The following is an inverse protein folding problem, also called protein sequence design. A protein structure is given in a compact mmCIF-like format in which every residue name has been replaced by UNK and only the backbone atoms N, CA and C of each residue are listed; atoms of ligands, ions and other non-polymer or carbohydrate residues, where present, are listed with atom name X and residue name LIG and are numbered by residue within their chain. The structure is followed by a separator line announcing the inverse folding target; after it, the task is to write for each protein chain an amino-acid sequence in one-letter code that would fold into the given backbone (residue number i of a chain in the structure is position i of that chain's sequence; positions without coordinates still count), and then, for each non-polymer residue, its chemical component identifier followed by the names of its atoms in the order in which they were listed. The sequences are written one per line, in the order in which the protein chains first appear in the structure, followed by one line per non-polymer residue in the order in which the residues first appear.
data_IF_616546302930
#
_entry.id   IF_616546302930
#
_cell.length_a   1.000
_cell.length_b   1.000
_cell.length_c   1.000
_cell.angle_alpha   90.00
_cell.angle_beta   90.00
_cell.angle_gamma   90.00
#
_symmetry.space_group_name_H-M   'P 1'
#
loop_
_entity.id
_entity.type
_entity.pdbx_description
1 polymer ?
#
# COMPACT_ATOMS: atom_id res chain seq x y z
N UNK A 1 -63.43 5.43 -7.59
CA UNK A 1 -63.79 4.54 -8.39
C UNK A 1 -62.68 4.35 -9.15
N UNK A 2 -61.36 3.55 -8.58
CA UNK A 2 -61.17 2.49 -9.31
C UNK A 2 -60.58 2.51 -10.51
N UNK A 3 -59.20 1.86 -11.08
CA UNK A 3 -58.09 1.09 -10.67
C UNK A 3 -56.49 1.62 -11.08
N UNK A 4 -55.47 1.30 -10.47
CA UNK A 4 -54.43 0.36 -10.94
C UNK A 4 -53.91 0.60 -9.75
N UNK A 5 -53.57 -0.18 -9.06
CA UNK A 5 -52.29 -1.14 -8.13
C UNK A 5 -51.89 -1.71 -9.02
N UNK A 6 -50.74 -1.16 -9.31
CA UNK A 6 -49.91 -1.96 -9.21
C UNK A 6 -48.08 -1.93 -8.07
N UNK A 7 -48.24 -3.04 -7.70
CA UNK A 7 -46.85 -3.36 -6.97
C UNK A 7 -45.99 -3.54 -7.87
N UNK A 8 -44.93 -2.31 -7.53
CA UNK A 8 -43.63 -2.63 -7.93
C UNK A 8 -43.03 -2.85 -6.38
N UNK A 9 -43.07 -4.01 -5.64
CA UNK A 9 -42.24 -4.46 -4.74
C UNK A 9 -40.45 -4.56 -5.75
N UNK A 10 -39.69 -3.57 -5.29
CA UNK A 10 -38.43 -3.40 -5.89
C UNK A 10 -37.98 -4.68 -4.26
N UNK A 11 -37.68 -6.06 -5.00
CA UNK A 11 -36.85 -6.48 -4.25
C UNK A 11 -35.24 -6.33 -4.32
N UNK A 12 -35.03 -5.35 -4.20
CA UNK A 12 -33.29 -5.27 -3.87
C UNK A 12 -32.97 -6.52 -3.32
N UNK A 13 -32.24 -7.26 -4.83
CA UNK A 13 -31.78 -8.45 -4.25
C UNK A 13 -30.56 -7.76 -3.65
N UNK A 14 -30.12 -7.71 -2.27
CA UNK A 14 -29.08 -7.95 -1.43
C UNK A 14 -28.22 -8.41 -1.74
N UNK A 15 -27.12 -7.96 -2.82
CA UNK A 15 -25.74 -8.62 -3.31
C UNK A 15 -25.01 -9.42 -1.92
N UNK A 16 -25.07 -10.58 -1.80
CA UNK A 16 -24.09 -11.09 -1.08
C UNK A 16 -22.53 -10.70 -1.37
N UNK A 17 -21.69 -9.96 -0.40
CA UNK A 17 -20.38 -9.59 -0.34
C UNK A 17 -19.84 -9.82 0.59
N UNK A 18 -18.42 -9.74 0.54
CA UNK A 18 -17.63 -10.17 0.91
C UNK A 18 -15.89 -9.10 1.00
N UNK A 19 -15.85 -9.20 2.47
CA UNK A 19 -14.95 -7.82 2.83
C UNK A 19 -13.45 -8.75 2.84
N UNK A 20 -12.72 -8.39 1.87
CA UNK A 20 -10.97 -8.23 1.80
C UNK A 20 -10.14 -7.32 1.89
N UNK A 21 -8.88 -7.39 1.90
CA UNK A 21 -7.72 -6.36 2.06
C UNK A 21 -6.68 -6.62 0.50
N UNK A 22 -6.87 -4.81 0.15
CA UNK A 22 -5.96 -4.94 -1.14
C UNK A 22 -4.72 -4.20 -0.65
N UNK A 23 -3.50 -4.94 -0.70
CA UNK A 23 -2.09 -4.07 -0.34
C UNK A 23 -2.06 -3.59 -1.73
N UNK A 24 -1.70 -1.95 -2.15
CA UNK A 24 -1.02 -1.78 -3.50
C UNK A 24 0.44 -1.53 -3.07
N UNK A 25 1.00 -0.85 -3.70
CA UNK A 25 2.18 -0.88 -4.08
C UNK A 25 3.59 -1.43 -3.42
N UNK A 26 2.68 -2.80 -2.64
CA UNK A 26 3.92 -3.35 -1.66
C UNK A 26 3.90 -2.62 -0.11
N UNK A 27 3.04 -1.70 0.03
CA UNK A 27 3.28 -0.65 1.28
C UNK A 27 2.29 -1.48 2.36
N UNK A 28 3.09 -1.94 3.11
CA UNK A 28 2.72 -2.89 4.56
C UNK A 28 1.90 -2.06 5.53
N UNK A 29 1.97 -0.80 5.12
CA UNK A 29 1.43 0.27 6.02
C UNK A 29 -0.08 0.72 5.75
N UNK A 30 -0.83 0.07 4.49
CA UNK A 30 -1.51 0.54 3.54
C UNK A 30 -2.52 -0.72 2.78
N UNK A 31 -2.67 -1.42 3.84
CA UNK A 31 -4.11 -2.22 3.46
C UNK A 31 -5.07 -1.84 3.38
N UNK A 32 -5.30 -1.64 2.31
CA UNK A 32 -7.37 -1.17 1.86
C UNK A 32 -8.53 -2.31 2.06
N UNK A 33 -9.87 -2.09 2.68
CA UNK A 33 -10.13 -2.73 3.08
C UNK A 33 -11.20 -2.40 1.53
N UNK A 34 -11.62 -3.96 0.66
CA UNK A 34 -12.30 -4.30 -0.28
C UNK A 34 -13.65 -4.37 0.35
N UNK A 35 -14.62 -4.04 -0.58
CA UNK A 35 -16.10 -5.06 -0.37
C UNK A 35 -16.61 -5.71 -1.77
N UNK A 36 -16.62 -6.56 -2.25
CA UNK A 36 -16.37 -7.55 -3.66
C UNK A 36 -18.22 -8.61 -3.37
N UNK A 37 -18.27 -8.77 -4.71
CA UNK A 37 -19.72 -9.91 -4.65
C UNK A 37 -19.25 -11.18 -4.57
N UNK A 38 -19.34 -12.15 -3.48
CA UNK A 38 -19.22 -13.26 -3.70
C UNK A 38 -18.90 -14.08 -4.86
N UNK A 39 -20.02 -14.11 -5.33
CA UNK A 39 -20.24 -14.93 -6.65
C UNK A 39 -20.14 -14.88 -8.04
N UNK A 40 -19.20 -13.59 -7.92
CA UNK A 40 -18.76 -12.61 -9.39
C UNK A 40 -17.16 -13.13 -9.27
N UNK A 41 -16.96 -13.45 -10.59
CA UNK A 41 -15.53 -13.73 -10.88
C UNK A 41 -14.58 -12.68 -10.74
N UNK A 42 -13.05 -12.89 -10.13
CA UNK A 42 -12.63 -11.73 -9.88
C UNK A 42 -11.99 -10.80 -10.65
N UNK A 43 -12.15 -10.82 -11.81
CA UNK A 43 -11.86 -10.01 -13.39
C UNK A 43 -12.77 -9.14 -13.17
N UNK A 44 -14.34 -9.44 -13.17
CA UNK A 44 -15.73 -8.60 -13.25
C UNK A 44 -15.97 -7.93 -11.96
N UNK A 45 -15.12 -7.72 -11.02
CA UNK A 45 -15.54 -6.78 -10.01
C UNK A 45 -15.00 -5.60 -10.37
N UNK A 46 -15.46 -4.72 -10.10
CA UNK A 46 -15.49 -3.44 -10.04
C UNK A 46 -13.90 -2.78 -10.01
N UNK A 47 -13.38 -2.81 -9.06
CA UNK A 47 -11.90 -2.32 -8.76
C UNK A 47 -10.79 -2.91 -10.02
N UNK A 48 -11.42 -4.24 -9.75
CA UNK A 48 -10.35 -5.06 -10.86
C UNK A 48 -10.67 -4.85 -12.54
N UNK A 49 -11.64 -4.73 -13.36
CA UNK A 49 -12.38 -4.48 -14.21
C UNK A 49 -12.02 -3.26 -15.09
N UNK A 50 -12.46 -1.89 -13.98
CA UNK A 50 -12.00 -0.78 -14.37
C UNK A 50 -10.71 -0.15 -13.98
N UNK A 51 -9.96 -0.20 -13.05
CA UNK A 51 -8.69 0.11 -12.49
C UNK A 51 -7.34 -0.98 -12.77
N UNK A 52 -7.70 -1.61 -12.01
CA UNK A 52 -6.52 -2.72 -11.82
C UNK A 52 -5.85 -3.71 -13.53
N UNK A 53 -6.52 -4.06 -13.59
CA UNK A 53 -6.75 -4.99 -15.01
C UNK A 53 -6.67 -3.67 -16.32
N UNK A 54 -6.85 -2.63 -16.62
CA UNK A 54 -6.62 -1.62 -17.21
C UNK A 54 -6.46 -0.52 -16.83
N UNK A 55 -5.12 0.17 -16.57
CA UNK A 55 -4.88 1.00 -15.68
C UNK A 55 -4.56 2.10 -16.75
N UNK A 56 -4.57 1.71 -18.73
CA UNK A 56 -4.26 3.16 -19.10
C UNK A 56 -5.94 3.56 -18.97
N UNK A 57 -6.95 3.21 -19.16
CA UNK A 57 -8.48 3.60 -18.55
C UNK A 57 -8.63 3.82 -17.36
N UNK A 58 -7.77 3.87 -16.37
CA UNK A 58 -8.14 3.92 -15.06
C UNK A 58 -8.69 4.94 -14.83
N UNK A 59 -9.83 5.54 -14.15
CA UNK A 59 -10.37 7.02 -13.41
C UNK A 59 -9.56 7.27 -12.49
N UNK A 60 -8.84 6.32 -11.91
CA UNK A 60 -8.35 6.76 -10.69
C UNK A 60 -6.32 7.41 -11.45
N UNK A 61 -6.18 6.26 -12.39
CA UNK A 61 -4.45 7.55 -13.13
C UNK A 61 -5.34 8.26 -13.63
N UNK A 62 -6.16 8.50 -14.39
CA UNK A 62 -6.47 9.79 -15.20
C UNK A 62 -6.63 11.04 -15.01
N UNK A 63 -8.06 10.84 -14.17
CA UNK A 63 -8.62 11.80 -13.21
C UNK A 63 -8.29 12.16 -12.31
N UNK A 64 -7.99 11.46 -10.99
CA UNK A 64 -7.67 11.26 -9.80
C UNK A 64 -6.04 11.40 -9.64
N UNK A 65 -5.16 11.05 -10.64
CA UNK A 65 -3.82 11.08 -10.94
C UNK A 65 -3.61 10.54 -9.77
N UNK A 66 -3.66 9.38 -9.41
CA UNK A 66 -3.09 8.46 -8.63
C UNK A 66 -2.50 7.51 -9.05
N UNK A 67 -1.16 7.55 -8.37
CA UNK A 67 0.11 6.58 -9.18
C UNK A 67 -0.28 4.97 -8.32
N UNK A 68 -0.69 3.95 -8.96
CA UNK A 68 -0.98 2.30 -8.96
C UNK A 68 -0.07 2.23 -8.48
N UNK A 69 0.68 2.10 -9.34
CA UNK A 69 2.04 1.38 -9.33
C UNK A 69 3.15 1.54 -8.19
N UNK A 70 4.15 0.77 -7.90
CA UNK A 70 5.11 0.77 -7.13
C UNK A 70 5.98 2.49 -7.27
N UNK A 71 6.98 1.93 -8.56
CA UNK A 71 7.81 3.06 -8.96
C UNK A 71 7.36 3.05 -10.20
N UNK A 72 8.56 4.04 -10.69
CA UNK A 72 8.49 4.55 -12.20
C UNK A 72 8.68 3.35 -13.23
N UNK A 73 9.98 2.63 -12.48
CA UNK A 73 10.62 1.29 -13.00
C UNK A 73 9.39 0.12 -13.54
N UNK A 74 8.24 0.50 -12.80
CA UNK A 74 7.56 -0.58 -13.21
C UNK A 74 6.27 0.02 -14.63
N UNK A 75 5.87 -1.48 -15.11
CA UNK A 75 5.35 -1.61 -16.05
C UNK A 75 3.48 -0.92 -15.77
N UNK A 76 2.93 -0.11 -16.86
CA UNK A 76 1.40 0.11 -16.02
C UNK A 76 0.18 -1.19 -16.54
N UNK A 77 0.88 -2.03 -16.76
CA UNK A 77 0.29 -3.51 -16.45
C UNK A 77 0.76 -4.03 -15.10
N UNK A 78 -0.80 -5.09 -14.49
CA UNK A 78 -0.42 -5.91 -14.03
C UNK A 78 0.08 -6.99 -14.33
N UNK A 79 1.11 -7.90 -13.75
CA UNK A 79 1.57 -9.46 -14.52
C UNK A 79 0.56 -10.34 -13.71
N UNK A 80 0.84 -10.08 -12.54
CA UNK A 80 -0.15 -11.50 -11.56
C UNK A 80 -0.71 -10.71 -10.52
N UNK A 81 -1.86 -11.56 -9.78
CA UNK A 81 -3.12 -11.25 -8.75
C UNK A 81 -2.59 -12.29 -8.07
N UNK A 82 -2.07 -11.94 -6.65
CA UNK A 82 -1.77 -12.93 -5.74
C UNK A 82 -2.68 -12.66 -4.64
N UNK A 83 -3.00 -13.76 -3.67
CA UNK A 83 -3.39 -13.49 -2.27
C UNK A 83 -2.19 -13.93 -1.41
N UNK A 84 -2.05 -13.80 -0.29
CA UNK A 84 -0.84 -13.75 0.48
C UNK A 84 -1.63 -15.27 1.37
N UNK A 85 -0.96 -16.09 1.67
CA UNK A 85 -1.24 -17.28 2.34
C UNK A 85 -0.26 -17.76 3.65
N UNK A 86 -0.08 -16.43 3.72
CA UNK A 86 1.10 -16.11 5.30
C UNK A 86 -0.28 -16.96 6.07
N UNK A 87 0.03 -17.08 7.51
CA UNK A 87 -0.96 -17.52 8.74
C UNK A 87 -1.38 -16.19 9.11
N UNK A 88 -0.44 -15.42 9.90
CA UNK A 88 -0.54 -14.20 10.01
C UNK A 88 -0.19 -14.84 11.52
N UNK A 89 -1.20 -13.26 12.50
CA UNK A 89 -1.01 -12.98 13.89
C UNK A 89 -2.56 -13.17 14.67
N UNK A 90 -2.51 -14.05 15.58
CA UNK A 90 -3.77 -13.84 16.22
C UNK A 90 -3.80 -12.97 17.16
N UNK A 91 -4.56 -12.06 17.13
CA UNK A 91 -5.11 -11.27 18.30
C UNK A 91 -5.38 -11.85 19.88
N UNK A 92 -5.14 -11.45 20.72
CA UNK A 92 -5.47 -11.72 21.99
C UNK A 92 -7.19 -12.34 22.13
N UNK A 93 -8.10 -11.22 21.67
CA UNK A 93 -9.11 -11.71 21.39
C UNK A 93 -9.37 -12.67 20.56
N UNK A 94 -9.01 -13.22 19.78
CA UNK A 94 -9.54 -14.62 18.99
C UNK A 94 -10.43 -14.37 18.02
N UNK A 95 -10.87 -12.78 17.74
CA UNK A 95 -11.42 -12.40 16.78
C UNK A 95 -11.27 -12.34 15.53
N UNK A 96 -9.40 -11.71 15.07
CA UNK A 96 -8.67 -11.53 14.03
C UNK A 96 -7.09 -11.88 13.63
N UNK A 97 -6.96 -11.85 12.86
CA UNK A 97 -5.34 -12.11 12.42
C UNK A 97 -5.14 -10.86 11.73
N UNK A 98 -4.01 -10.24 12.38
CA UNK A 98 -3.55 -9.10 11.37
C UNK A 98 -2.03 -9.73 10.57
N UNK A 99 -1.97 -9.33 9.72
CA UNK A 99 -0.81 -9.95 8.73
C UNK A 99 0.72 -9.47 9.24
N UNK A 100 1.22 -10.25 9.20
CA UNK A 100 2.81 -10.30 9.68
C UNK A 100 2.86 -9.39 8.47
N UNK A 101 4.43 -8.95 8.53
CA UNK A 101 5.47 -8.44 8.10
C UNK A 101 6.13 -9.18 6.61
N UNK A 102 6.05 -10.55 6.71
CA UNK A 102 6.53 -10.99 5.88
C UNK A 102 5.22 -11.87 4.91
N UNK A 103 3.75 -10.78 4.72
CA UNK A 103 3.08 -11.23 4.39
C UNK A 103 3.35 -11.24 2.71
N UNK A 104 3.79 -10.74 2.14
CA UNK A 104 4.14 -10.37 0.71
C UNK A 104 5.35 -11.16 0.21
N UNK A 105 5.61 -11.76 1.13
CA UNK A 105 7.06 -13.58 0.94
C UNK A 105 6.85 -14.26 -0.58
N UNK A 106 7.69 -14.30 -1.42
CA UNK A 106 7.16 -14.97 -2.67
C UNK A 106 6.38 -16.66 -2.04
N UNK A 107 7.21 -17.18 -0.82
CA UNK A 107 6.93 -18.32 -0.34
C UNK A 107 6.10 -18.33 0.23
N UNK A 108 4.80 -17.29 0.35
CA UNK A 108 3.45 -17.20 0.92
C UNK A 108 2.23 -16.84 -0.51
N UNK A 109 2.62 -16.48 -1.31
CA UNK A 109 1.96 -15.96 -2.68
C UNK A 109 1.76 -17.15 -3.33
N UNK A 110 -0.09 -17.19 -3.38
CA UNK A 110 -0.77 -18.19 -4.58
C UNK A 110 -1.08 -17.22 -5.73
N UNK A 111 -1.12 -17.54 -7.06
CA UNK A 111 -1.67 -16.54 -7.74
C UNK A 111 -3.85 -17.29 -7.32
N UNK A 112 -4.46 -15.89 -7.79
CA UNK A 112 -5.55 -16.07 -8.02
C UNK A 112 -5.92 -16.31 -9.28
N UNK A 113 -6.90 -17.15 -9.68
CA UNK A 113 -7.39 -17.28 -10.73
C UNK A 113 -8.70 -16.41 -10.78
N UNK A 114 -8.51 -15.31 -12.18
CA UNK A 114 -9.36 -14.49 -12.56
C UNK A 114 -11.07 -14.46 -12.93
N UNK A 115 -10.72 -15.95 -13.19
CA UNK A 115 -12.26 -16.71 -13.89
C UNK A 115 -13.14 -16.75 -12.52
N UNK A 116 -12.33 -17.21 -11.76
CA UNK A 116 -13.39 -18.19 -10.33
C UNK A 116 -13.74 -16.90 -9.61
N UNK A 117 -14.75 -17.28 -8.69
CA UNK A 117 -15.91 -16.32 -8.20
C UNK A 117 -14.77 -16.22 -6.72
N UNK A 118 -15.20 -14.85 -6.18
CA UNK A 118 -13.88 -14.39 -5.02
C UNK A 118 -14.72 -15.45 -3.56
N UNK A 119 -15.34 -15.88 -3.66
CA UNK A 119 -15.71 -16.50 -2.07
C UNK A 119 -14.60 -18.54 -2.95
N UNK A 120 -14.89 -18.85 -3.95
CA UNK A 120 -14.21 -20.06 -4.53
C UNK A 120 -12.38 -19.71 -3.97
N UNK A 121 -11.86 -18.64 -3.81
CA UNK A 121 -10.53 -18.63 -3.77
C UNK A 121 -10.07 -17.81 -2.38
N UNK A 122 -10.83 -17.13 -1.89
CA UNK A 122 -10.67 -16.07 -0.67
C UNK A 122 -11.29 -16.32 0.61
N UNK A 123 -10.30 -16.17 2.27
CA UNK A 123 -11.11 -16.37 3.10
C UNK A 123 -11.37 -15.10 3.08
N UNK A 124 -12.63 -14.34 4.11
CA UNK A 124 -13.24 -13.67 4.45
C UNK A 124 -11.93 -12.75 5.06
N UNK A 125 -11.49 -11.18 4.66
CA UNK A 125 -10.22 -10.70 5.40
C UNK A 125 -8.74 -11.28 4.54
N UNK A 126 -8.77 -11.90 3.88
CA UNK A 126 -7.73 -12.54 3.01
C UNK A 126 -7.08 -11.12 2.62
N UNK A 127 -5.62 -10.93 2.31
CA UNK A 127 -4.88 -9.89 1.75
C UNK A 127 -4.88 -10.53 0.36
N UNK A 128 -4.97 -9.46 -0.87
CA UNK A 128 -5.17 -9.64 -2.07
C UNK A 128 -3.42 -9.00 -2.36
N UNK A 129 -2.37 -9.25 -3.32
CA UNK A 129 -1.29 -8.54 -3.57
C UNK A 129 -0.96 -8.45 -4.92
N UNK A 130 -1.43 -7.78 -5.68
CA UNK A 130 -1.14 -7.02 -7.33
C UNK A 130 0.21 -7.03 -7.55
N UNK A 131 0.74 -7.66 -8.34
CA UNK A 131 2.12 -7.52 -8.67
C UNK A 131 2.97 -7.03 -10.17
N UNK A 132 3.26 -6.16 -10.27
CA UNK A 132 3.80 -5.27 -11.49
C UNK A 132 5.30 -5.72 -11.90
N UNK A 133 5.63 -5.94 -12.99
CA UNK A 133 6.58 -6.10 -13.85
C UNK A 133 7.51 -4.84 -13.99
N UNK A 134 9.02 -5.49 -13.93
CA UNK A 134 9.70 -4.32 -14.20
C UNK A 134 9.47 -3.82 -15.66
N UNK A 135 9.65 -2.61 -15.96
CA UNK A 135 9.81 -2.10 -17.03
C UNK A 135 11.04 -1.81 -17.29
N UNK A 136 12.03 -2.85 -17.91
CA UNK A 136 13.38 -2.84 -18.48
C UNK A 136 13.64 -1.87 -19.61
N UNK A 137 12.65 -1.11 -20.18
CA UNK A 137 12.76 0.12 -21.06
C UNK A 137 12.49 0.82 -20.45
N UNK A 138 11.97 1.58 -19.23
CA UNK A 138 12.02 2.75 -18.36
C UNK A 138 13.41 2.58 -17.60
N UNK A 139 13.69 1.64 -16.81
CA UNK A 139 15.14 1.43 -16.04
C UNK A 139 16.60 1.93 -17.28
N UNK A 140 16.15 1.07 -18.58
CA UNK A 140 16.87 2.05 -19.33
C UNK A 140 17.39 3.05 -19.96
N UNK A 141 16.00 3.43 -19.97
CA UNK A 141 15.75 5.03 -20.42
C UNK A 141 16.62 5.84 -18.86
N UNK A 142 16.18 5.74 -17.58
CA UNK A 142 16.67 6.06 -16.31
C UNK A 142 18.00 6.01 -16.49
N UNK A 143 18.85 4.86 -16.89
CA UNK A 143 19.69 4.55 -16.70
C UNK A 143 20.74 5.72 -17.82
N UNK A 144 20.37 5.21 -18.87
CA UNK A 144 20.92 6.35 -20.03
C UNK A 144 21.11 7.64 -19.54
N UNK A 145 19.72 8.61 -19.09
CA UNK A 145 19.72 9.73 -18.72
C UNK A 145 20.38 9.81 -17.49
N UNK A 146 21.33 9.29 -16.59
CA UNK A 146 22.02 9.33 -15.51
C UNK A 146 23.49 9.37 -15.93
N UNK A 147 23.31 8.25 -16.67
CA UNK A 147 24.80 8.34 -17.87
C UNK A 147 25.44 9.29 -18.33
N UNK A 148 24.13 9.81 -19.10
CA UNK A 148 24.81 11.08 -19.60
C UNK A 148 25.19 12.41 -19.21
N UNK A 149 24.02 12.67 -18.05
CA UNK A 149 24.08 13.74 -17.27
C UNK A 149 25.54 13.24 -16.01
N UNK A 150 26.03 12.04 -16.12
CA UNK A 150 27.11 12.30 -15.19
C UNK A 150 28.22 12.24 -16.16
N UNK A 151 27.99 11.98 -17.65
CA UNK A 151 29.11 12.21 -18.61
C UNK A 151 29.37 13.59 -18.66
N UNK A 152 28.23 14.46 -18.76
CA UNK A 152 28.06 15.79 -18.91
C UNK A 152 29.05 16.41 -17.88
N UNK A 153 28.70 16.09 -16.84
CA UNK A 153 29.37 16.31 -16.00
C UNK A 153 30.62 16.05 -15.38
N UNK A 154 31.50 15.51 -16.32
CA UNK A 154 32.94 15.17 -16.00
C UNK A 154 34.01 16.65 -16.41
N UNK A 155 34.71 16.41 -15.60
CA UNK A 155 35.68 17.62 -15.44
C UNK A 155 36.57 17.57 -16.61
N UNK A 156 36.59 18.88 -17.57
CA UNK A 156 36.64 18.89 -19.01
C UNK A 156 37.91 18.25 -18.83
N UNK A 157 39.25 18.25 -18.06
CA UNK A 157 40.73 17.80 -18.53
C UNK A 157 40.53 16.51 -18.60
N UNK A 158 39.61 15.50 -17.89
CA UNK A 158 39.81 14.26 -17.85
C UNK A 158 38.55 13.62 -19.16
N UNK A 159 37.79 14.44 -19.44
CA UNK A 159 37.00 14.12 -20.97
C UNK A 159 37.60 13.81 -22.09
N UNK A 160 37.46 12.42 -22.57
CA UNK A 160 37.84 12.16 -23.73
C UNK A 160 37.70 12.95 -25.13
N UNK A 161 35.95 13.81 -24.67
CA UNK A 161 35.16 14.89 -25.33
C UNK A 161 35.74 16.38 -25.28
N UNK A 162 37.13 16.79 -25.19
CA UNK A 162 37.59 17.91 -24.75
C UNK A 162 36.68 18.86 -26.12
N UNK A 163 36.04 20.30 -24.97
CA UNK A 163 35.14 20.78 -26.12
C UNK A 163 33.60 20.72 -26.39
N UNK A 164 33.32 19.04 -26.12
CA UNK A 164 31.76 18.76 -26.65
C UNK A 164 31.11 18.01 -25.50
N UNK A 165 31.47 18.59 -24.39
CA UNK A 165 30.81 18.34 -23.19
C UNK A 165 29.35 18.88 -23.34
N UNK A 166 28.24 18.39 -22.94
CA UNK A 166 27.28 18.69 -22.95
C UNK A 166 26.89 19.73 -22.23
N UNK A 167 27.69 20.26 -21.15
CA UNK A 167 27.67 21.94 -20.45
C UNK A 167 28.19 22.99 -20.90
N UNK A 168 29.37 22.50 -21.98
CA UNK A 168 30.01 23.15 -22.66
C UNK A 168 29.32 23.64 -23.94
N UNK A 169 28.16 23.10 -24.65
CA UNK A 169 27.77 22.99 -25.69
C UNK A 169 26.65 23.44 -25.24
N UNK A 170 25.88 23.87 -24.02
CA UNK A 170 24.76 24.56 -23.49
C UNK A 170 25.09 25.78 -22.95
N UNK A 171 26.38 25.95 -22.73
CA UNK A 171 26.74 27.11 -22.35
C UNK A 171 26.71 27.81 -23.76
N UNK A 172 27.08 27.65 -24.43
CA UNK A 172 27.99 27.79 -25.83
C UNK A 172 26.54 27.99 -26.99
N UNK A 173 25.27 27.31 -26.56
CA UNK A 173 23.86 27.62 -26.70
C UNK A 173 22.86 28.71 -26.33
N UNK A 174 23.24 28.59 -25.19
CA UNK A 174 22.55 29.46 -24.47
C UNK A 174 23.68 30.95 -24.27
N UNK A 175 24.80 31.39 -24.36
CA UNK A 175 25.73 32.45 -25.34
C UNK A 175 25.21 32.54 -26.45
N UNK A 176 25.01 31.64 -27.28
CA UNK A 176 24.54 32.42 -28.97
C UNK A 176 22.97 32.99 -28.73
N UNK A 177 21.89 32.50 -27.87
CA UNK A 177 21.03 33.12 -27.66
C UNK A 177 20.76 34.58 -27.03
N UNK A 178 21.62 34.87 -26.02
CA UNK A 178 21.35 35.83 -24.92
C UNK A 178 22.21 37.01 -26.08
N UNK A 179 23.04 36.49 -27.10
CA UNK A 179 23.89 37.74 -28.22
C UNK A 179 22.42 37.75 -29.00
N UNK A 180 22.02 37.07 -29.39
CA UNK A 180 21.10 37.22 -30.14
C UNK A 180 19.77 38.10 -29.74
N UNK A 181 19.75 37.63 -28.06
CA UNK A 181 18.74 38.66 -27.82
C UNK A 181 19.05 39.88 -27.31
N UNK A 182 20.41 40.22 -27.68
CA UNK A 182 21.35 41.64 -26.92
C UNK A 182 21.26 41.61 -25.79
N UNK A 183 21.60 41.02 -24.85
CA UNK A 183 21.36 40.39 -23.28
C UNK A 183 22.87 40.15 -22.94
N UNK A 184 23.59 41.23 -22.89
CA UNK A 184 24.90 41.24 -23.54
C UNK A 184 25.92 41.18 -22.30
N UNK A 185 25.12 41.46 -21.03
CA UNK A 185 26.09 40.98 -19.64
C UNK A 185 25.28 39.95 -19.64
N UNK A 186 24.59 38.83 -19.56
CA UNK A 186 24.68 37.68 -19.27
C UNK A 186 25.60 36.82 -20.41
N UNK A 187 26.22 36.71 -21.61
CA UNK A 187 26.17 36.67 -22.39
C UNK A 187 28.18 36.61 -21.71
N UNK A 188 28.65 37.47 -21.72
CA UNK A 188 29.95 38.15 -21.03
C UNK A 188 30.20 37.07 -19.79
N UNK A 189 29.24 36.98 -19.26
CA UNK A 189 29.38 36.28 -18.17
C UNK A 189 29.91 34.77 -18.46
N UNK A 190 28.74 34.18 -19.32
CA UNK A 190 29.07 32.66 -19.80
C UNK A 190 30.60 32.96 -20.35
N UNK A 191 30.98 34.06 -21.39
CA UNK A 191 31.97 33.42 -21.86
C UNK A 191 33.01 33.37 -20.62
N UNK A 192 33.09 34.18 -19.76
CA UNK A 192 34.04 34.48 -18.94
C UNK A 192 34.17 33.20 -18.12
N UNK A 193 33.16 32.44 -18.16
CA UNK A 193 33.27 31.19 -17.05
C UNK A 193 33.62 30.13 -17.93
N UNK A 194 33.11 30.34 -19.54
CA UNK A 194 34.27 29.04 -20.40
C UNK A 194 35.47 29.25 -20.41
N UNK A 195 36.24 30.38 -20.26
CA UNK A 195 37.78 30.76 -20.70
C UNK A 195 38.03 30.15 -18.73
N UNK A 196 37.44 30.42 -17.98
CA UNK A 196 38.33 30.32 -16.25
C UNK A 196 38.35 28.90 -16.26
N UNK A 197 37.15 28.12 -16.75
CA UNK A 197 37.15 26.43 -16.62
C UNK A 197 38.39 25.87 -17.51
N UNK A 198 38.91 26.52 -18.44
CA UNK A 198 39.57 25.89 -19.63
C UNK A 198 41.49 25.83 -18.70
N UNK A 199 41.18 27.40 -17.94
CA UNK A 199 42.86 27.96 -17.52
C UNK A 199 42.86 27.13 -16.53
N UNK A 200 42.17 26.20 -15.38
CA UNK A 200 41.74 25.74 -14.31
C UNK A 200 43.46 24.35 -14.53
N UNK A 201 44.41 24.29 -14.46
CA UNK A 201 45.00 23.50 -14.71
C UNK A 201 46.08 23.03 -13.80
N UNK A 202 46.05 23.83 -12.16
CA UNK A 202 46.90 23.62 -10.72
C UNK A 202 46.39 22.44 -10.24
N UNK A 203 47.43 21.63 -9.87
CA UNK A 203 47.58 20.32 -8.79
C UNK A 203 46.42 20.68 -7.50
N UNK A 204 46.08 21.70 -7.13
CA UNK A 204 45.13 22.01 -6.03
C UNK A 204 44.05 21.78 -6.67
N UNK A 205 43.74 22.26 -7.83
CA UNK A 205 41.95 22.27 -8.48
C UNK A 205 41.80 20.60 -8.67
N UNK A 206 42.63 19.84 -8.98
CA UNK A 206 42.41 18.61 -9.61
C UNK A 206 41.44 17.88 -8.62
N UNK A 207 41.56 17.26 -7.23
CA UNK A 207 41.29 16.99 -5.76
C UNK A 207 39.99 17.99 -5.75
N UNK A 208 39.30 18.98 -6.06
CA UNK A 208 38.47 19.96 -5.96
C UNK A 208 37.78 19.53 -6.91
N UNK A 209 37.86 19.21 -8.06
CA UNK A 209 37.21 18.47 -9.64
C UNK A 209 36.58 17.07 -9.25
N UNK A 210 37.52 16.73 -8.59
CA UNK A 210 36.63 15.15 -8.48
C UNK A 210 36.39 15.45 -6.84
N UNK A 211 36.26 15.84 -5.64
CA UNK A 211 35.76 16.16 -5.35
C UNK A 211 34.40 16.48 -5.52
N UNK A 212 33.97 17.95 -6.70
CA UNK A 212 32.67 17.82 -7.00
C UNK A 212 32.16 17.22 -7.70
N UNK A 213 32.70 16.10 -8.64
CA UNK A 213 32.30 15.16 -9.54
C UNK A 213 31.36 14.01 -8.24
N UNK A 214 32.23 13.60 -7.77
CA UNK A 214 31.75 12.77 -6.63
C UNK A 214 30.85 13.60 -5.99
N UNK A 215 30.19 14.30 -5.87
CA UNK A 215 28.92 14.90 -5.21
C UNK A 215 27.93 14.76 -6.61
N UNK A 216 28.34 14.76 -7.75
CA UNK A 216 27.48 14.19 -8.74
C UNK A 216 26.67 12.78 -8.87
N UNK A 217 28.03 11.58 -8.43
CA UNK A 217 27.71 10.73 -8.71
C UNK A 217 26.73 10.31 -7.39
N UNK A 218 27.19 11.22 -5.88
CA UNK A 218 26.34 10.81 -4.99
C UNK A 218 24.91 11.49 -5.02
N UNK A 219 24.81 12.89 -5.83
CA UNK A 219 23.29 13.03 -5.80
C UNK A 219 22.40 12.13 -6.75
N UNK A 220 23.43 11.05 -7.74
CA UNK A 220 22.38 10.65 -8.65
C UNK A 220 22.18 9.00 -8.31
N UNK A 221 23.00 8.71 -7.07
CA UNK A 221 22.74 7.43 -5.90
C UNK A 221 21.69 8.02 -5.44
N UNK A 222 21.24 9.07 -4.97
CA UNK A 222 20.19 9.29 -4.00
C UNK A 222 19.15 9.77 -4.35
N UNK A 223 19.08 10.22 -5.80
CA UNK A 223 17.79 10.35 -6.32
C UNK A 223 17.90 8.55 -7.18
N UNK A 224 18.49 7.71 -7.26
CA UNK A 224 18.01 6.37 -7.69
C UNK A 224 17.38 5.84 -6.51
N UNK A 225 17.90 6.40 -5.54
CA UNK A 225 17.37 5.77 -3.68
C UNK A 225 15.95 5.92 -3.93
N UNK A 226 15.49 7.51 -3.76
CA UNK A 226 14.14 7.91 -3.94
C UNK A 226 13.32 7.43 -5.09
N UNK A 227 13.47 7.25 -5.94
CA UNK A 227 12.78 6.50 -7.30
C UNK A 227 12.66 5.08 -6.78
N UNK A 228 13.90 4.16 -6.46
CA UNK A 228 13.63 3.05 -6.61
C UNK A 228 13.27 2.18 -5.57
N UNK A 229 13.24 3.26 -4.08
CA UNK A 229 12.02 2.78 -2.76
C UNK A 229 10.56 3.32 -2.69
N UNK A 230 10.52 4.51 -3.92
CA UNK A 230 9.17 5.18 -4.52
C UNK A 230 8.52 5.80 -3.66
N UNK A 231 9.63 6.75 -2.85
CA UNK A 231 9.45 7.77 -2.06
C UNK A 231 9.06 8.83 -3.24
N UNK A 232 9.60 8.83 -4.27
CA UNK A 232 9.21 9.72 -5.02
C UNK A 232 8.60 8.60 -6.93
N UNK A 233 7.36 8.98 -6.77
CA UNK A 233 6.93 8.34 -7.97
C UNK A 233 6.20 8.93 -9.18
N UNK A 234 7.31 9.63 -10.11
CA UNK A 234 6.76 10.09 -11.17
C UNK A 234 5.95 9.34 -11.89
N UNK A 235 4.29 9.94 -12.32
CA UNK A 235 3.79 9.00 -13.56
C UNK A 235 4.63 8.63 -14.64
N UNK A 236 5.55 9.79 -14.99
CA UNK A 236 6.60 9.59 -16.34
C UNK A 236 7.54 10.50 -16.05
N UNK A 237 8.63 10.20 -16.85
CA UNK A 237 9.95 10.69 -17.03
C UNK A 237 9.81 11.91 -17.98
N UNK A 238 8.87 12.35 -18.56
CA UNK A 238 8.32 13.25 -19.77
C UNK A 238 8.56 14.22 -18.90
N UNK A 239 9.04 15.43 -18.90
CA UNK A 239 8.55 16.78 -18.45
C UNK A 239 7.63 17.40 -19.34
N UNK A 240 7.36 17.20 -20.72
CA UNK A 240 5.83 17.88 -21.01
C UNK A 240 4.67 16.83 -20.34
N UNK A 241 4.75 15.90 -20.12
CA UNK A 241 3.95 15.32 -19.20
C UNK A 241 3.12 16.26 -18.28
N UNK A 242 4.22 16.78 -17.40
CA UNK A 242 4.16 17.34 -16.32
C UNK A 242 3.56 18.81 -16.58
N UNK A 243 4.01 19.71 -17.53
CA UNK A 243 3.16 20.80 -18.06
C UNK A 243 1.92 20.61 -18.46
N UNK A 244 1.67 20.11 -19.45
CA UNK A 244 0.33 19.62 -19.90
C UNK A 244 -0.75 19.33 -18.67
N UNK A 245 -0.07 17.92 -18.04
CA UNK A 245 -1.13 17.50 -17.73
C UNK A 245 -1.53 17.93 -15.83
N UNK A 246 -0.49 18.73 -14.92
CA UNK A 246 -0.46 18.77 -13.71
C UNK A 246 -0.12 20.30 -13.06
N UNK A 247 0.52 20.93 -14.22
CA UNK A 247 0.14 22.83 -14.05
C UNK A 247 -0.98 23.13 -14.67
N UNK A 248 -1.54 22.97 -15.96
CA UNK A 248 -2.58 23.85 -15.79
C UNK A 248 -3.94 23.15 -15.43
N UNK A 249 -4.15 22.73 -14.52
CA UNK A 249 -5.40 21.92 -13.90
C UNK A 249 -5.25 22.20 -12.57
N UNK A 250 -4.66 23.11 -12.05
CA UNK A 250 -4.21 23.49 -10.40
C UNK A 250 -5.36 24.39 -9.95
N UNK A 251 -6.50 24.20 -10.63
CA UNK A 251 -7.63 24.88 -9.30
C UNK A 251 -8.67 23.89 -9.13
N UNK A 252 -8.61 22.20 -9.73
CA UNK A 252 -9.36 21.24 -9.24
C UNK A 252 -9.33 20.19 -8.33
N UNK A 253 -8.08 20.97 -7.45
CA UNK A 253 -7.78 19.66 -6.22
C UNK A 253 -9.32 19.11 -5.32
N UNK A 254 -9.92 20.35 -4.46
CA UNK A 254 -10.64 19.96 -3.47
C UNK A 254 -12.30 20.04 -3.91
N UNK A 255 -12.70 20.10 -5.08
CA UNK A 255 -13.98 19.59 -5.74
C UNK A 255 -13.24 17.56 -5.83
N UNK A 256 -12.41 17.35 -5.69
CA UNK A 256 -11.90 15.86 -6.66
C UNK A 256 -12.07 14.92 -5.65
N UNK A 257 -11.60 15.73 -3.92
CA UNK A 257 -11.23 14.65 -3.25
C UNK A 257 -13.04 13.87 -2.80
N UNK A 258 -14.38 14.55 -2.68
CA UNK A 258 -15.14 14.25 -2.38
C UNK A 258 -15.76 13.35 -3.60
N UNK A 259 -15.59 13.77 -5.09
CA UNK A 259 -15.48 12.98 -5.96
C UNK A 259 -14.74 11.12 -6.25
N UNK A 260 -13.78 11.84 -5.80
CA UNK A 260 -12.41 10.31 -5.07
C UNK A 260 -13.40 9.39 -4.27
N UNK A 261 -13.63 9.89 -3.25
CA UNK A 261 -14.26 9.04 -1.82
C UNK A 261 -15.46 8.28 -2.83
N UNK A 262 -16.59 9.10 -3.48
CA UNK A 262 -17.71 8.42 -3.69
C UNK A 262 -17.42 7.46 -4.85
N UNK A 263 -16.22 7.87 -5.89
CA UNK A 263 -15.60 6.91 -6.68
C UNK A 263 -15.46 5.87 -6.16
N UNK A 264 -14.31 5.53 -5.43
CA UNK A 264 -13.39 4.99 -4.62
C UNK A 264 -14.37 3.66 -3.70
N UNK A 265 -15.69 4.30 -3.19
CA UNK A 265 -16.91 3.71 -2.80
C UNK A 265 -17.57 2.90 -3.88
N UNK A 266 -17.60 3.33 -5.11
CA UNK A 266 -18.17 3.15 -6.18
C UNK A 266 -17.46 1.80 -6.66
N UNK A 267 -15.91 1.47 -6.42
CA UNK A 267 -15.44 0.06 -6.44
C UNK A 267 -15.52 -0.36 -5.46
N UNK A 268 -15.94 -0.74 -4.14
CA UNK A 268 -15.88 -1.46 -3.35
C UNK A 268 -14.75 -0.49 -2.12
N UNK A 269 -13.74 0.41 -2.64
CA UNK A 269 -13.15 0.72 -1.41
C UNK A 269 -13.78 1.76 -0.78
N UNK A 270 -13.75 1.23 0.69
CA UNK A 270 -15.00 1.78 1.83
C UNK A 270 -13.40 2.97 2.48
N UNK A 271 -11.98 3.33 2.57
CA UNK A 271 -10.94 3.99 3.08
C UNK A 271 -10.64 3.85 4.20
N UNK A 272 -11.23 2.36 4.73
CA UNK A 272 -10.46 1.67 5.93
C UNK A 272 -9.67 1.21 5.49
N UNK A 273 -8.37 1.29 6.08
CA UNK A 273 -6.47 0.04 6.09
C UNK A 273 -6.96 -0.60 7.41
N UNK A 274 -6.52 -1.59 7.09
CA UNK A 274 -5.85 -2.80 8.23
C UNK A 274 -4.71 -2.20 9.34
N UNK A 275 -4.83 -2.16 10.11
CA UNK A 275 -3.54 -2.30 11.08
C UNK A 275 -2.25 -2.85 10.79
N UNK A 276 -1.37 -2.80 10.35
CA UNK A 276 0.07 -3.52 10.60
C UNK A 276 -0.24 -4.01 12.33
N UNK A 277 1.32 -4.61 12.74
CA UNK A 277 1.46 -5.25 14.43
C UNK A 277 1.74 -4.15 14.91
N UNK A 278 2.38 -3.05 14.46
CA UNK A 278 2.71 -1.83 15.15
C UNK A 278 1.79 -0.86 15.71
N UNK A 279 0.91 -0.60 14.57
CA UNK A 279 -0.33 0.37 14.79
C UNK A 279 -0.78 -0.23 15.72
N UNK A 280 -1.46 -1.55 15.59
CA UNK A 280 -2.27 -2.13 16.57
C UNK A 280 -1.58 -2.29 18.10
N UNK A 281 -0.43 -2.72 18.14
CA UNK A 281 0.38 -2.32 19.63
C UNK A 281 0.15 -1.29 20.17
N UNK A 282 0.63 -0.04 18.87
CA UNK A 282 0.31 1.37 19.79
C UNK A 282 -1.67 2.32 19.81
N UNK A 283 -2.13 1.40 19.14
CA UNK A 283 -3.62 1.16 19.67
C UNK A 283 -3.77 0.73 20.38
N UNK A 284 -3.81 -0.36 21.26
CA UNK A 284 -3.95 -0.78 22.27
C UNK A 284 -3.46 -0.22 23.58
N UNK A 285 -2.61 -0.17 23.72
CA UNK A 285 -2.05 0.97 24.46
C UNK A 285 -2.73 2.03 24.98
N UNK A 286 -2.99 2.77 23.95
CA UNK A 286 -3.28 4.15 23.63
C UNK A 286 -4.92 4.11 24.29
N UNK A 287 -5.68 2.53 23.70
CA UNK A 287 -7.10 2.30 23.99
C UNK A 287 -7.31 2.41 25.88
N UNK A 288 -6.70 1.26 26.52
CA UNK A 288 -6.44 1.01 27.70
C UNK A 288 -5.96 2.06 28.42
N UNK A 289 -5.09 2.31 27.84
CA UNK A 289 -4.51 4.07 28.70
C UNK A 289 -5.93 5.24 29.11
N UNK A 290 -6.50 5.12 27.81
CA UNK A 290 -7.63 6.12 27.30
C UNK A 290 -8.96 5.79 28.39
N UNK A 291 -9.14 4.46 28.49
CA UNK A 291 -9.94 3.69 29.36
C UNK A 291 -9.41 4.37 30.95
N UNK A 292 -8.50 4.23 31.43
CA UNK A 292 -7.52 4.80 32.56
C UNK A 292 -7.56 6.27 33.03
N UNK A 293 -8.38 7.30 32.24
CA UNK A 293 -8.44 8.29 31.97
C UNK A 293 -6.89 8.89 31.62
N UNK A 294 -6.38 8.25 30.92
CA UNK A 294 -4.73 8.69 30.48
C UNK A 294 -3.44 8.89 31.37
N UNK A 295 -4.20 7.83 32.44
CA UNK A 295 -3.21 8.12 34.31
C UNK A 295 -2.65 6.68 34.17
N UNK A 296 -1.09 6.66 33.90
CA UNK A 296 -0.67 5.21 33.79
C UNK A 296 -0.90 4.55 35.65
N UNK A 297 -0.85 4.94 36.22
CA UNK A 297 -1.02 5.15 38.10
C UNK A 297 -2.35 4.29 37.95
N UNK A 298 -3.46 5.11 37.39
CA UNK A 298 -4.59 4.85 37.31
C UNK A 298 -4.67 2.83 36.65
N UNK A 299 -3.77 2.94 35.51
CA UNK A 299 -4.02 1.91 34.69
C UNK A 299 -3.21 0.64 35.61
N UNK A 300 -2.51 0.66 35.78
CA UNK A 300 -1.55 -0.16 36.72
C UNK A 300 -2.65 -0.19 38.00
N UNK A 301 -3.33 0.23 39.05
CA UNK A 301 -3.92 -0.12 39.75
C UNK A 301 -5.21 -0.77 39.37
N UNK A 302 -5.87 -0.89 38.17
CA UNK A 302 -7.05 -0.77 37.79
C UNK A 302 -7.11 -2.59 36.92
N UNK A 303 -5.14 -2.80 36.96
CA UNK A 303 -4.78 -3.99 36.37
C UNK A 303 -4.86 -4.18 34.42
N UNK A 304 -4.86 -2.48 33.88
CA UNK A 304 -5.01 -2.85 32.51
C UNK A 304 -3.76 -2.91 31.74
N UNK A 305 -2.55 -2.55 32.79
CA UNK A 305 -1.19 -3.12 32.00
C UNK A 305 -1.06 -4.64 31.53
N UNK A 306 -0.99 -5.88 31.34
CA UNK A 306 -1.50 -6.62 30.67
C UNK A 306 -1.94 -6.64 29.46
N UNK A 307 -3.02 -5.89 29.18
CA UNK A 307 -3.55 -5.48 28.49
C UNK A 307 -2.89 -4.82 27.25
N UNK A 308 -2.13 -3.83 27.94
CA UNK A 308 -1.71 -2.42 27.30
C UNK A 308 -0.46 -2.68 26.13
N UNK A 309 0.34 -4.11 26.41
CA UNK A 309 1.07 -5.21 25.88
C UNK A 309 0.95 -5.38 24.10
N UNK A 310 -0.40 -5.68 23.66
CA UNK A 310 -1.12 -5.99 22.48
C UNK A 310 -0.83 -7.33 22.06
N UNK A 311 -0.97 -8.33 23.06
CA UNK A 311 -0.40 -9.75 22.73
C UNK A 311 -1.09 -9.99 21.48
N UNK A 312 -0.52 -11.08 20.77
CA UNK A 312 -0.40 -11.82 19.95
C UNK A 312 0.25 -13.36 19.72
N UNK A 313 -0.71 -14.49 19.36
CA UNK A 313 0.12 -15.44 18.89
C UNK A 313 0.43 -15.65 17.81
N UNK A 314 1.84 -16.08 17.16
CA UNK A 314 2.02 -16.01 15.44
C UNK A 314 1.85 -17.77 15.25
N UNK A 315 0.38 -17.43 14.14
CA UNK A 315 -0.21 -18.77 13.90
C UNK A 315 1.15 -19.32 12.67
N UNK A 316 1.12 -20.61 12.66
CA UNK A 316 1.96 -21.92 11.92
C UNK A 316 1.03 -22.51 10.41
N UNK A 317 2.22 -22.51 9.41
CA UNK A 317 1.51 -23.15 8.62
C UNK A 317 0.46 -24.33 8.21
N UNK A 318 -0.52 -24.13 7.72
CA UNK A 318 -1.60 -24.70 7.96
C UNK A 318 -2.84 -24.28 9.18
N UNK A 319 -2.57 -22.94 9.19
CA UNK A 319 -3.35 -22.44 10.21
C UNK A 319 -3.51 -21.05 9.75
N UNK A 320 -4.39 -19.98 10.00
CA UNK A 320 -4.92 -18.79 9.43
C UNK A 320 -5.29 -18.64 8.31
N UNK A 321 -4.72 -17.87 7.34
CA UNK A 321 -5.07 -17.30 6.00
C UNK A 321 -3.73 -18.70 5.39
N UNK A 322 -3.31 -19.47 5.90
CA UNK A 322 -2.87 -20.77 4.95
C UNK A 322 -3.70 -22.24 5.24
N UNK A 323 -5.00 -21.91 6.07
CA UNK A 323 -5.49 -22.77 5.92
C UNK A 323 -6.81 -23.39 4.61
N UNK A 324 -6.57 -24.30 4.50
CA UNK A 324 -7.52 -25.32 3.36
C UNK A 324 -8.99 -24.69 2.87
N UNK A 325 -8.92 -23.91 1.98
CA UNK A 325 -10.13 -23.33 1.59
C UNK A 325 -11.47 -24.12 1.06
N UNK A 326 -11.12 -25.47 0.53
CA UNK A 326 -12.32 -26.87 0.33
C UNK A 326 -12.55 -27.04 1.90
N UNK A 327 -12.15 -26.71 2.94
CA UNK A 327 -12.29 -27.05 4.01
C UNK A 327 -13.76 -26.31 5.01
N UNK A 328 -13.83 -24.87 4.43
CA UNK A 328 -14.47 -23.61 4.47
C UNK A 328 -15.80 -24.22 5.07
N UNK A 329 -16.17 -24.99 4.42
CA UNK A 329 -18.55 -25.58 4.84
C UNK A 329 -18.11 -26.57 5.88
N UNK A 330 -17.36 -27.53 5.65
CA UNK A 330 -17.12 -28.86 6.33
C UNK A 330 -16.11 -28.90 7.63
N UNK A 331 -15.10 -28.31 7.69
CA UNK A 331 -14.86 -28.24 8.84
C UNK A 331 -15.15 -26.99 10.06
N UNK A 332 -15.04 -27.58 11.32
CA UNK A 332 -15.40 -26.71 12.85
C UNK A 332 -13.86 -26.23 13.08
N UNK A 333 -13.86 -24.53 13.36
CA UNK A 333 -12.48 -24.10 13.69
C UNK A 333 -12.82 -24.50 15.11
N UNK A 334 -13.54 -24.94 15.72
CA UNK A 334 -13.59 -25.12 17.56
C UNK A 334 -13.10 -26.46 17.75
N UNK A 335 -13.77 -27.39 17.03
CA UNK A 335 -13.36 -28.71 16.82
C UNK A 335 -12.01 -29.20 16.64
N UNK A 336 -11.09 -28.69 15.71
CA UNK A 336 -10.15 -28.70 15.31
C UNK A 336 -9.05 -28.36 15.67
N UNK A 337 -9.25 -27.29 16.95
CA UNK A 337 -8.19 -26.27 18.12
C UNK A 337 -8.47 -27.25 18.74
N UNK A 338 -9.30 -28.46 19.66
CA UNK A 338 -9.50 -29.07 20.64
C UNK A 338 -8.92 -30.68 20.41
N UNK A 339 -8.77 -31.26 18.68
CA UNK A 339 -8.66 -32.32 18.61
C UNK A 339 -6.88 -32.25 18.22
N UNK A 340 -6.60 -31.08 17.42
CA UNK A 340 -5.59 -30.59 16.80
C UNK A 340 -4.66 -30.11 17.33
N UNK A 341 -5.07 -29.09 18.16
CA UNK A 341 -4.46 -27.96 18.96
C UNK A 341 -3.93 -27.58 17.74
N UNK A 342 -4.84 -27.02 16.53
CA UNK A 342 -4.33 -25.54 15.06
C UNK A 342 -5.64 -24.63 15.20
N UNK A 343 -5.02 -23.62 14.97
CA UNK A 343 -6.32 -22.47 14.41
C UNK A 343 -6.79 -22.74 13.20
N UNK A 344 -7.70 -23.23 12.55
CA UNK A 344 -7.94 -23.41 11.39
C UNK A 344 -9.04 -22.54 10.93
N UNK A 345 -8.93 -21.66 9.99
CA UNK A 345 -10.06 -20.74 9.31
C UNK A 345 -11.56 -21.45 8.95
N UNK A 346 -12.44 -21.34 9.23
CA UNK A 346 -13.93 -21.83 8.78
C UNK A 346 -14.95 -20.68 8.77
N UNK A 347 -16.19 -21.57 8.17
CA UNK A 347 -17.52 -20.16 8.15
C UNK A 347 -17.62 -20.44 9.73
N UNK A 348 -17.99 -21.61 10.46
CA UNK A 348 -18.25 -21.59 11.57
C UNK A 348 -17.55 -19.96 12.83
N UNK A 349 -16.30 -19.95 12.29
CA UNK A 349 -15.41 -19.33 13.29
C UNK A 349 -15.82 -17.70 12.72
N UNK A 350 -15.70 -17.28 11.08
CA UNK A 350 -16.45 -15.82 11.26
C UNK A 350 -17.60 -15.74 11.02
N UNK A 351 -18.86 -17.05 11.66
CA UNK A 351 -20.55 -16.50 11.94
C UNK A 351 -19.97 -16.16 13.21
N UNK A 352 -19.34 -16.75 14.50
CA UNK A 352 -19.57 -16.68 16.06
C UNK A 352 -18.72 -15.34 15.79
N UNK A 353 -17.58 -14.62 15.09
CA UNK A 353 -17.24 -13.26 14.98
C UNK A 353 -17.97 -12.55 14.56
N UNK A 354 -18.89 -12.55 13.63
CA UNK A 354 -19.86 -11.74 13.41
C UNK A 354 -20.80 -11.30 14.13
N UNK A 355 -21.60 -12.59 15.04
CA UNK A 355 -22.72 -12.77 15.56
C UNK A 355 -22.37 -11.74 17.13
N UNK A 356 -20.81 -12.10 17.52
CA UNK A 356 -20.39 -11.27 18.54
C UNK A 356 -20.23 -9.62 18.18
N UNK A 357 -19.69 -9.37 17.10
CA UNK A 357 -19.76 -8.21 16.85
C UNK A 357 -21.42 -7.54 16.52
N UNK A 358 -22.11 -8.06 16.16
CA UNK A 358 -23.43 -7.85 15.67
C UNK A 358 -24.19 -7.51 17.25
N UNK A 359 -23.77 -8.51 18.13
CA UNK A 359 -24.28 -8.20 19.90
C UNK A 359 -23.51 -6.98 20.36
N UNK A 360 -22.28 -6.84 20.34
CA UNK A 360 -21.39 -5.38 20.47
C UNK A 360 -22.33 -4.16 19.82
N UNK A 361 -22.62 -4.26 18.90
CA UNK A 361 -22.98 -3.10 17.79
C UNK A 361 -24.46 -2.24 18.64
N UNK A 362 -25.26 -3.28 18.83
CA UNK A 362 -26.63 -3.50 19.12
C UNK A 362 -26.91 -2.48 20.47
N UNK A 363 -25.98 -2.95 21.17
CA UNK A 363 -25.74 -2.11 22.66
C UNK A 363 -25.33 -0.52 22.54
N UNK A 364 -24.72 -0.28 21.24
CA UNK A 364 -23.91 1.09 21.68
C UNK A 364 -24.78 2.41 20.92
N UNK A 365 -24.80 3.23 20.83
CA UNK A 365 -25.14 4.60 20.57
C UNK A 365 -24.75 4.66 19.09
N UNK A 366 -25.36 4.85 18.42
CA UNK A 366 -24.73 5.07 16.54
C UNK A 366 -23.62 6.05 16.58
N UNK A 367 -22.65 6.73 17.38
CA UNK A 367 -21.42 7.06 17.33
C UNK A 367 -20.66 6.39 17.67
N UNK A 368 -20.83 5.77 19.00
CA UNK A 368 -19.72 4.74 19.39
C UNK A 368 -19.95 3.26 18.42
N UNK A 369 -21.30 2.90 17.53
CA UNK A 369 -21.62 1.81 16.49
C UNK A 369 -20.63 2.20 15.45
N UNK A 370 -20.06 3.59 14.74
CA UNK A 370 -19.40 3.86 13.55
C UNK A 370 -17.81 3.44 13.66
N UNK A 371 -17.55 4.12 15.27
CA UNK A 371 -16.06 3.35 15.61
C UNK A 371 -15.97 2.25 15.91
N UNK A 372 -16.52 1.70 16.64
CA UNK A 372 -16.32 0.31 16.91
C UNK A 372 -16.79 -0.31 15.71
N UNK A 373 -17.53 -0.03 14.05
CA UNK A 373 -17.41 -0.73 13.20
C UNK A 373 -16.09 -0.68 12.80
N UNK A 374 -15.63 0.52 12.62
CA UNK A 374 -14.16 0.93 11.89
C UNK A 374 -13.08 0.12 12.67
N UNK A 375 -13.15 -0.10 13.87
CA UNK A 375 -12.11 -0.66 14.50
C UNK A 375 -12.05 -2.49 14.58
N UNK A 376 -13.34 -2.32 14.51
CA UNK A 376 -13.28 -4.03 13.92
C UNK A 376 -12.69 -4.62 12.47
N UNK A 377 -13.07 -3.54 11.48
CA UNK A 377 -12.36 -3.65 10.07
C UNK A 377 -10.67 -3.02 10.03
N UNK A 378 -10.51 -2.57 11.53
CA UNK A 378 -9.02 -2.43 11.46
C UNK A 378 -7.94 -3.13 11.87
N UNK A 379 -8.90 -3.94 12.93
CA UNK A 379 -7.91 -5.14 13.76
C UNK A 379 -8.67 -5.75 14.59
N UNK A 380 -9.93 -5.91 14.43
CA UNK A 380 -10.86 -6.96 15.46
C UNK A 380 -11.69 -6.06 16.67
N UNK A 381 -12.52 -7.54 17.20
CA UNK A 381 -12.78 -6.81 18.51
C UNK A 381 -12.02 -6.59 19.92
N UNK A 382 -12.55 -5.39 20.09
CA UNK A 382 -11.37 -5.29 21.27
C UNK A 382 -11.43 -5.80 22.23
N UNK A 383 -12.97 -5.83 22.64
CA UNK A 383 -13.40 -6.53 24.11
C UNK A 383 -14.09 -7.32 24.01
N UNK A 384 -13.76 -8.32 23.56
CA UNK A 384 -14.45 -9.82 23.19
C UNK A 384 -15.09 -10.49 24.42
N UNK A 385 -16.45 -10.75 24.71
CA UNK A 385 -17.53 -10.91 25.47
C UNK A 385 -17.86 -12.33 25.60
N UNK A 386 -17.26 -12.83 23.98
CA UNK A 386 -17.24 -13.87 23.61
C UNK A 386 -16.09 -14.93 24.17
N UNK A 387 -16.77 -15.81 25.33
CA UNK A 387 -15.72 -16.94 25.70
C UNK A 387 -14.95 -17.84 24.73
N UNK A 388 -15.60 -18.32 23.76
CA UNK A 388 -15.44 -19.36 22.48
C UNK A 388 -14.29 -18.50 22.17
N UNK A 389 -14.31 -17.83 21.28
CA UNK A 389 -13.43 -16.79 20.77
C UNK A 389 -11.82 -16.45 21.63
N UNK A 390 -12.21 -16.01 22.83
CA UNK A 390 -10.94 -15.78 23.88
C UNK A 390 -10.36 -16.68 23.78
N UNK A 391 -11.08 -18.25 24.04
CA UNK A 391 -10.42 -19.77 24.00
C UNK A 391 -9.33 -20.00 22.89
N UNK A 392 -9.54 -19.40 22.22
CA UNK A 392 -8.63 -19.65 20.72
C UNK A 392 -7.26 -19.16 21.22
N UNK A 393 -7.08 -17.99 21.60
CA UNK A 393 -5.99 -17.24 21.83
C UNK A 393 -5.52 -18.02 22.88
N UNK A 394 -5.66 -17.85 23.97
CA UNK A 394 -5.25 -19.19 25.23
C UNK A 394 -4.92 -20.12 24.94
N UNK A 395 -5.47 -21.45 24.04
CA UNK A 395 -4.92 -23.02 23.86
C UNK A 395 -3.86 -22.54 23.38
N UNK A 396 -3.97 -21.61 21.85
CA UNK A 396 -2.84 -21.25 21.38
C UNK A 396 -1.76 -20.81 21.86
N UNK A 397 -1.80 -20.02 22.70
CA UNK A 397 -0.74 -19.03 23.64
C UNK A 397 -0.04 -20.67 24.62
N UNK A 398 -1.13 -21.12 25.00
CA UNK A 398 -0.22 -22.40 25.95
C UNK A 398 0.21 -23.34 24.76
N UNK A 399 0.03 -23.77 23.89
CA UNK A 399 0.85 -24.50 22.97
C UNK A 399 2.14 -23.92 22.46
N UNK A 400 2.23 -22.59 22.04
CA UNK A 400 3.26 -21.92 21.94
C UNK A 400 4.68 -21.92 23.08
N UNK A 401 3.88 -21.71 24.11
CA UNK A 401 4.68 -21.59 25.88
C UNK A 401 5.34 -22.76 25.88
N UNK A 402 4.50 -24.34 25.96
CA UNK A 402 4.80 -25.31 25.69
C UNK A 402 5.96 -25.84 24.99
N UNK A 403 6.51 -24.78 23.93
CA UNK A 403 7.17 -25.51 22.95
C UNK A 403 8.47 -24.86 22.83
N UNK A 404 9.07 -23.39 23.73
CA UNK A 404 9.51 -22.82 23.98
C UNK A 404 10.50 -23.52 25.87
N UNK A 405 9.70 -24.23 26.59
CA UNK A 405 10.09 -24.67 27.50
C UNK A 405 10.75 -26.26 27.23
#
# INVERSE_FOLDING_TARGET
MSDIKENATSEETSIDTMEVYLRLKGDNEKDYLLTLPKKTPLKDTAIFSKELLNLNHSRLINEFKIVLKPTVFHKNTLSIINKSCHPGLLIREGSSIIYDYDADESEHLKPLDLQKSVEDQLWPHQLILPKWELDYFSIFTYITLMTVWLISDIPQYINPWKNKNLTHLLNLFFFKVFKYLEVDYLADLIEKDMIEVNSLNNDSSLILLWGIYFLHILKVVVITFFLKVGLINPPSFNPLFYYFKYFKEGETQKKSQLALNHYMASLGMNGIKRFNIDQYKNYVYSYWLKKADNDQVKAYKTGYFPYMKGEYVALKKGEGFDSNLEDRFTTNTFDVLEKENKFVLSEAYYQEVFKTMVSIMNSQDELAFINTLKDFKRFGINECPNETLNSIYLKRREIDEKKKE
#
